data_IF_202668893739
#
_entry.id   IF_202668893739
#
_cell.length_a   1.000
_cell.length_b   1.000
_cell.length_c   1.000
_cell.angle_alpha   90.00
_cell.angle_beta   90.00
_cell.angle_gamma   90.00
#
_symmetry.space_group_name_H-M   'P 1'
#
loop_
_entity.id
_entity.type
_entity.pdbx_description
1 polymer ?
#
# COMPACT_ATOMS: atom_id res chain seq x y z
N UNK A 1 25.82 -13.10 34.28
CA UNK A 1 26.38 -11.82 32.98
C UNK A 1 25.71 -12.72 31.94
N UNK A 2 24.50 -13.39 31.80
CA UNK A 2 24.18 -14.39 30.64
C UNK A 2 22.78 -14.10 29.83
N UNK A 3 22.28 -13.03 30.92
CA UNK A 3 20.71 -12.92 30.56
C UNK A 3 20.80 -11.54 29.36
N UNK A 4 21.27 -10.56 29.91
CA UNK A 4 21.54 -9.43 28.34
C UNK A 4 21.25 -9.59 26.82
N UNK A 5 22.08 -10.75 26.90
CA UNK A 5 22.46 -11.00 25.19
C UNK A 5 20.97 -11.53 24.24
N UNK A 6 20.29 -12.46 25.61
CA UNK A 6 18.67 -12.32 24.89
C UNK A 6 18.04 -11.83 24.66
N UNK A 7 17.80 -10.68 25.91
CA UNK A 7 16.84 -9.71 25.64
C UNK A 7 17.70 -8.66 24.08
N UNK A 8 18.03 -8.72 23.79
CA UNK A 8 18.57 -7.95 22.71
C UNK A 8 18.39 -8.63 21.59
N UNK A 9 18.32 -10.15 21.40
CA UNK A 9 18.49 -11.30 20.12
C UNK A 9 16.67 -10.81 19.98
N UNK A 10 16.04 -10.66 20.86
CA UNK A 10 14.62 -11.22 20.89
C UNK A 10 14.08 -9.73 20.89
N UNK A 11 14.55 -8.28 21.18
CA UNK A 11 14.08 -7.10 20.52
C UNK A 11 14.57 -7.12 19.44
N UNK A 12 15.29 -7.87 18.77
CA UNK A 12 15.70 -7.79 16.82
C UNK A 12 14.51 -8.60 16.41
N UNK A 13 14.52 -9.72 17.20
CA UNK A 13 13.01 -10.55 16.64
C UNK A 13 11.70 -9.71 16.63
N UNK A 14 11.22 -8.92 17.44
CA UNK A 14 10.23 -8.39 17.55
C UNK A 14 10.01 -7.08 16.51
N UNK A 15 11.40 -6.67 16.04
CA UNK A 15 11.74 -5.70 15.20
C UNK A 15 11.43 -5.94 13.64
N UNK A 16 11.74 -7.23 13.21
CA UNK A 16 11.72 -7.63 12.08
C UNK A 16 10.32 -7.83 11.96
N UNK A 17 9.40 -7.99 13.03
CA UNK A 17 8.30 -8.33 13.16
C UNK A 17 7.13 -7.03 11.72
N UNK A 18 8.21 -6.15 11.84
CA UNK A 18 7.00 -4.80 11.22
C UNK A 18 7.79 -4.37 10.18
N UNK A 19 8.21 -4.84 9.07
CA UNK A 19 9.05 -4.41 7.73
C UNK A 19 8.20 -4.33 7.01
N UNK A 20 7.04 -3.71 6.78
CA UNK A 20 6.50 -3.47 5.62
C UNK A 20 7.14 -3.54 4.65
N UNK A 21 7.43 -4.60 3.84
CA UNK A 21 7.88 -5.31 2.28
C UNK A 21 7.22 -3.94 1.11
N UNK A 22 7.98 -2.99 0.88
CA UNK A 22 7.61 -2.08 -0.60
C UNK A 22 6.53 -2.81 -1.44
N UNK A 23 5.77 -2.35 -2.45
CA UNK A 23 5.04 -2.96 -3.62
C UNK A 23 5.97 -3.46 -4.31
N UNK A 24 6.12 -4.54 -4.93
CA UNK A 24 6.73 -4.95 -6.12
C UNK A 24 6.31 -4.84 -7.42
N UNK A 25 7.23 -4.27 -8.19
CA UNK A 25 7.04 -4.08 -9.76
C UNK A 25 6.63 -5.25 -10.05
N UNK A 26 5.46 -5.34 -10.97
CA UNK A 26 4.53 -6.32 -12.15
C UNK A 26 5.26 -7.06 -13.03
N UNK A 27 5.46 -8.52 -13.20
CA UNK A 27 5.65 -8.56 -14.54
C UNK A 27 4.58 -8.18 -15.69
N UNK A 28 4.77 -8.51 -17.14
CA UNK A 28 3.80 -8.31 -18.17
C UNK A 28 3.32 -9.68 -18.92
N UNK A 29 2.20 -9.57 -18.89
CA UNK A 29 1.47 -10.34 -19.94
C UNK A 29 0.37 -10.33 -20.54
N UNK A 30 0.46 -10.93 -22.00
CA UNK A 30 -0.44 -10.63 -22.71
C UNK A 30 -1.76 -12.03 -22.71
N UNK A 31 -2.59 -11.60 -22.43
CA UNK A 31 -3.82 -12.27 -23.28
C UNK A 31 -4.80 -12.04 -23.82
N UNK A 32 -5.27 -12.57 -24.57
CA UNK A 32 -5.91 -12.62 -26.27
C UNK A 32 -5.32 -11.00 -26.84
N UNK A 33 -3.93 -11.15 -27.29
CA UNK A 33 -3.04 -9.83 -27.65
C UNK A 33 -3.44 -8.37 -27.08
N UNK A 34 -3.87 -8.19 -25.79
CA UNK A 34 -3.94 -7.27 -24.32
C UNK A 34 -3.46 -7.73 -23.24
N UNK A 35 -2.61 -6.19 -23.32
CA UNK A 35 -1.59 -5.89 -22.19
C UNK A 35 -2.42 -6.06 -20.56
N UNK A 36 -1.72 -6.90 -19.74
CA UNK A 36 -1.91 -7.10 -18.46
C UNK A 36 -0.88 -6.91 -17.72
N UNK A 37 -1.05 -6.92 -16.09
CA UNK A 37 -0.23 -6.29 -15.46
C UNK A 37 0.33 -7.90 -14.81
N UNK A 38 1.03 -8.31 -14.61
CA UNK A 38 0.89 -9.63 -14.13
C UNK A 38 1.66 -9.75 -12.58
N UNK A 39 0.83 -9.65 -11.43
CA UNK A 39 1.42 -9.48 -10.10
C UNK A 39 1.41 -11.15 -9.73
N UNK A 40 2.82 -11.33 -10.07
CA UNK A 40 3.20 -12.45 -9.85
C UNK A 40 4.66 -12.94 -10.47
N UNK A 41 5.61 -13.44 -9.96
CA UNK A 41 7.24 -13.73 -10.67
C UNK A 41 6.82 -15.32 -10.99
N UNK A 42 6.87 -16.24 -12.20
CA UNK A 42 6.58 -17.20 -11.98
C UNK A 42 7.99 -17.76 -12.34
N UNK A 43 9.01 -17.12 -12.78
CA UNK A 43 10.46 -17.73 -12.72
C UNK A 43 10.51 -18.00 -11.16
N UNK A 44 10.74 -17.03 -9.99
CA UNK A 44 10.89 -17.36 -8.81
C UNK A 44 10.67 -18.81 -8.21
N UNK A 45 9.18 -19.53 -8.47
CA UNK A 45 9.11 -20.39 -8.28
C UNK A 45 9.93 -21.82 -8.98
N UNK A 46 10.55 -22.06 -9.84
CA UNK A 46 11.71 -22.60 -9.69
C UNK A 46 13.13 -22.59 -9.19
N UNK A 47 13.41 -22.55 -7.74
CA UNK A 47 14.79 -22.60 -7.26
C UNK A 47 15.71 -22.61 -7.86
N UNK A 48 16.27 -23.45 -8.97
CA UNK A 48 17.48 -24.20 -9.50
C UNK A 48 17.39 -23.15 -10.70
N UNK A 49 15.98 -22.36 -11.51
CA UNK A 49 16.08 -21.70 -12.55
C UNK A 49 16.52 -19.73 -11.90
N UNK A 50 15.95 -19.97 -10.65
CA UNK A 50 16.28 -18.28 -10.21
C UNK A 50 17.27 -17.95 -9.66
N UNK A 51 18.24 -19.25 -9.21
CA UNK A 51 19.71 -19.42 -9.14
C UNK A 51 20.61 -19.26 -10.59
N UNK A 52 20.20 -20.17 -11.68
CA UNK A 52 20.59 -19.65 -13.02
C UNK A 52 20.59 -18.18 -13.23
N UNK A 53 19.52 -17.80 -13.07
CA UNK A 53 19.02 -16.46 -13.51
C UNK A 53 19.82 -15.42 -12.94
N UNK A 54 20.00 -15.28 -11.72
CA UNK A 54 20.95 -14.85 -10.74
C UNK A 54 22.40 -14.72 -11.29
N UNK A 55 22.79 -15.38 -11.72
CA UNK A 55 23.96 -15.82 -12.55
C UNK A 55 23.76 -15.46 -14.20
N UNK A 56 23.03 -15.05 -14.44
CA UNK A 56 22.66 -14.74 -16.00
C UNK A 56 22.70 -13.10 -16.16
N UNK A 57 22.16 -12.54 -14.67
CA UNK A 57 21.70 -10.74 -14.95
C UNK A 57 23.27 -10.47 -14.57
N UNK A 58 23.48 -9.10 -15.56
CA UNK A 58 24.54 -8.33 -15.84
C UNK A 58 24.90 -8.12 -14.47
N UNK A 59 26.39 -7.45 -13.47
CA UNK A 59 26.82 -7.15 -12.74
C UNK A 59 26.43 -5.54 -12.33
N UNK A 60 26.12 -4.97 -13.22
CA UNK A 60 25.59 -3.61 -13.85
C UNK A 60 23.39 -3.40 -13.67
N UNK A 61 23.23 -4.74 -13.28
CA UNK A 61 21.39 -4.52 -13.35
C UNK A 61 20.98 -3.63 -12.44
N UNK A 62 20.13 -2.46 -12.77
CA UNK A 62 19.33 -1.64 -11.62
C UNK A 62 18.86 -2.85 -10.80
N UNK A 63 18.56 -2.45 -9.56
CA UNK A 63 18.01 -3.03 -8.37
C UNK A 63 16.97 -1.93 -7.97
N UNK A 64 15.56 -2.25 -7.24
CA UNK A 64 15.46 -1.21 -6.27
C UNK A 64 14.46 -1.84 -5.83
N UNK A 65 13.93 -1.23 -4.81
CA UNK A 65 13.19 -1.43 -3.40
C UNK A 65 11.77 -2.48 -3.75
N UNK A 66 11.34 -1.84 -4.58
CA UNK A 66 10.02 -2.18 -5.83
C UNK A 66 10.57 -3.40 -6.54
N UNK A 67 11.79 -3.69 -7.07
CA UNK A 67 12.47 -5.22 -8.19
C UNK A 67 13.59 -5.47 -7.93
N UNK A 68 13.70 -6.07 -6.37
CA UNK A 68 15.27 -6.65 -6.18
C UNK A 68 15.39 -7.86 -6.97
N UNK A 69 14.66 -8.05 -7.72
CA UNK A 69 15.22 -9.19 -9.03
C UNK A 69 15.94 -8.30 -10.32
N UNK A 70 16.15 -7.29 -10.36
CA UNK A 70 16.39 -6.43 -11.13
C UNK A 70 15.90 -6.22 -13.05
N UNK A 71 15.16 -7.50 -12.55
CA UNK A 71 14.30 -7.86 -14.24
C UNK A 71 12.82 -7.56 -14.45
N UNK A 72 12.02 -7.78 -15.53
CA UNK A 72 10.97 -7.70 -15.77
C UNK A 72 10.44 -8.52 -16.98
N UNK A 73 9.59 -9.56 -16.51
CA UNK A 73 9.24 -10.64 -17.75
C UNK A 73 8.20 -10.36 -18.56
N UNK A 74 8.12 -10.71 -19.52
CA UNK A 74 6.74 -10.71 -20.64
C UNK A 74 6.66 -11.45 -20.75
N UNK A 75 5.28 -12.47 -20.54
CA UNK A 75 4.85 -13.69 -20.71
C UNK A 75 3.72 -13.70 -21.85
N UNK A 76 2.68 -14.15 -22.02
CA UNK A 76 1.67 -15.06 -23.18
C UNK A 76 1.17 -15.80 -22.77
N UNK A 77 -0.10 -15.84 -23.11
CA UNK A 77 -1.19 -17.32 -23.11
C UNK A 77 -1.45 -17.47 -24.79
N UNK A 78 -1.05 -18.45 -24.81
CA UNK A 78 -1.44 -18.96 -26.37
C UNK A 78 -1.56 -21.12 -26.39
N UNK A 79 -2.60 -21.20 -27.13
CA UNK A 79 -2.87 -22.40 -27.20
C UNK A 79 -3.03 -22.95 -25.48
N UNK A 80 -3.84 -22.15 -24.40
CA UNK A 80 -4.16 -22.50 -23.19
C UNK A 80 -3.00 -22.78 -22.30
N UNK A 81 -1.80 -22.37 -22.61
CA UNK A 81 -0.19 -22.51 -22.38
C UNK A 81 0.31 -20.93 -22.41
N UNK A 82 0.84 -20.85 -20.85
CA UNK A 82 2.04 -19.79 -20.58
C UNK A 82 3.12 -19.95 -21.24
N UNK A 83 3.89 -18.64 -21.83
CA UNK A 83 4.96 -18.83 -22.95
C UNK A 83 5.84 -17.59 -21.92
N UNK A 84 7.16 -17.85 -21.69
CA UNK A 84 8.00 -16.74 -21.77
C UNK A 84 8.29 -16.02 -23.11
N UNK A 85 8.11 -14.74 -23.04
CA UNK A 85 8.45 -13.98 -24.57
C UNK A 85 9.81 -13.45 -24.72
N UNK A 86 9.95 -12.86 -23.74
CA UNK A 86 11.08 -11.92 -23.25
C UNK A 86 11.46 -11.48 -21.73
N UNK A 87 12.81 -10.68 -21.80
CA UNK A 87 12.73 -10.48 -20.62
C UNK A 87 13.80 -9.02 -20.99
N UNK A 88 13.31 -7.63 -19.84
CA UNK A 88 13.46 -6.84 -19.80
C UNK A 88 14.68 -6.64 -18.76
N UNK A 89 15.88 -6.18 -18.48
CA UNK A 89 16.75 -5.74 -17.72
C UNK A 89 17.42 -4.27 -17.38
N UNK A 90 17.15 -3.50 -16.69
CA UNK A 90 17.33 -2.21 -16.56
C UNK A 90 19.20 -2.37 -16.48
N UNK A 91 19.52 -1.55 -16.76
CA UNK A 91 21.36 -1.52 -16.44
C UNK A 91 21.96 -0.02 -16.47
N UNK A 92 22.41 0.16 -15.75
CA UNK A 92 23.41 1.46 -15.15
C UNK A 92 24.72 1.52 -15.97
N UNK A 93 24.65 2.17 -16.78
CA UNK A 93 26.39 2.94 -17.27
C UNK A 93 26.99 3.76 -16.63
N UNK A 94 27.90 3.18 -15.76
CA UNK A 94 28.50 4.06 -14.85
C UNK A 94 29.39 5.35 -16.06
N UNK A 95 29.60 5.04 -16.87
CA UNK A 95 30.58 6.46 -17.68
C UNK A 95 29.25 7.44 -18.47
N UNK A 96 28.42 6.39 -18.85
CA UNK A 96 27.56 7.74 -19.38
C UNK A 96 26.49 8.43 -17.93
N UNK A 97 26.44 7.68 -16.55
CA UNK A 97 25.54 7.83 -15.82
C UNK A 97 24.49 7.72 -16.07
N UNK A 98 23.79 7.00 -17.23
CA UNK A 98 22.60 6.36 -17.26
C UNK A 98 22.14 5.38 -17.58
N UNK A 99 20.78 5.12 -17.28
CA UNK A 99 19.68 3.93 -17.18
C UNK A 99 19.71 3.18 -18.71
N UNK A 100 19.80 1.99 -18.96
CA UNK A 100 19.45 1.43 -20.67
C UNK A 100 18.77 0.19 -20.23
N UNK A 101 17.62 0.13 -21.43
CA UNK A 101 16.97 -1.33 -20.90
C UNK A 101 17.60 -2.68 -22.05
N UNK A 102 18.19 -3.56 -21.36
CA UNK A 102 18.40 -4.95 -22.56
C UNK A 102 17.43 -5.73 -22.50
N UNK A 103 16.76 -5.82 -24.01
CA UNK A 103 16.07 -7.08 -24.20
C UNK A 103 16.39 -7.85 -24.61
N UNK A 104 16.17 -9.34 -24.02
CA UNK A 104 16.22 -10.28 -24.03
C UNK A 104 15.02 -11.60 -24.61
N UNK A 105 15.24 -11.70 -25.98
CA UNK A 105 14.23 -12.61 -26.76
C UNK A 105 14.22 -14.16 -26.07
N UNK A 106 13.58 -15.21 -26.44
CA UNK A 106 13.39 -16.15 -26.33
C UNK A 106 15.16 -17.42 -26.99
N UNK A 107 15.22 -16.77 -27.57
CA UNK A 107 16.72 -17.39 -28.67
C UNK A 107 17.96 -16.80 -27.96
N UNK A 108 18.16 -15.39 -27.31
CA UNK A 108 19.03 -15.13 -26.31
C UNK A 108 18.91 -15.67 -24.94
N UNK A 109 17.23 -16.32 -24.35
CA UNK A 109 17.32 -16.91 -23.23
C UNK A 109 17.16 -18.23 -23.04
N UNK A 110 17.69 -19.33 -24.88
CA UNK A 110 17.48 -20.14 -24.56
C UNK A 110 18.70 -20.95 -23.57
N UNK A 111 19.45 -20.30 -23.31
CA UNK A 111 20.93 -21.39 -22.44
C UNK A 111 20.37 -21.51 -20.87
N UNK A 112 19.64 -20.35 -20.67
CA UNK A 112 18.95 -20.03 -19.15
C UNK A 112 18.10 -20.89 -19.09
N UNK A 113 17.07 -21.33 -19.94
CA UNK A 113 15.54 -22.14 -20.13
C UNK A 113 16.02 -23.23 -20.99
N UNK A 114 16.87 -24.11 -20.80
CA UNK A 114 17.47 -24.69 -21.93
C UNK A 114 16.72 -26.24 -21.84
N UNK A 115 15.83 -26.70 -20.72
CA UNK A 115 15.33 -27.73 -20.00
C UNK A 115 13.76 -27.67 -20.69
N UNK A 116 13.40 -26.01 -20.62
CA UNK A 116 11.94 -26.15 -20.84
C UNK A 116 11.74 -25.08 -22.49
N UNK A 117 13.06 -25.17 -23.19
CA UNK A 117 12.81 -24.36 -24.59
C UNK A 117 12.86 -25.36 -25.55
N UNK A 118 11.72 -25.18 -26.62
CA UNK A 118 11.17 -25.85 -27.74
C UNK A 118 10.86 -25.00 -28.72
N UNK A 119 11.00 -25.43 -30.30
CA UNK A 119 10.58 -24.53 -31.46
C UNK A 119 10.67 -23.45 -31.02
N UNK A 120 11.57 -22.95 -30.29
CA UNK A 120 11.86 -20.80 -30.29
C UNK A 120 10.94 -20.75 -29.71
N UNK A 121 10.37 -21.07 -28.46
CA UNK A 121 9.60 -21.04 -27.29
C UNK A 121 9.78 -21.60 -25.87
N UNK A 122 9.51 -20.86 -24.76
CA UNK A 122 9.65 -20.98 -23.91
C UNK A 122 8.25 -21.48 -22.93
N UNK A 123 7.68 -22.46 -22.64
CA UNK A 123 6.56 -22.70 -21.80
C UNK A 123 6.78 -22.84 -20.73
N UNK A 124 5.68 -22.52 -19.40
CA UNK A 124 6.31 -22.11 -18.65
C UNK A 124 5.86 -23.38 -17.51
N UNK A 125 6.48 -24.53 -18.05
CA UNK A 125 6.55 -25.96 -17.45
C UNK A 125 6.70 -26.20 -16.03
N UNK A 126 7.50 -25.40 -15.49
CA UNK A 126 7.58 -25.23 -14.17
C UNK A 126 6.75 -24.62 -13.17
N UNK A 127 5.91 -23.55 -13.83
CA UNK A 127 4.57 -23.37 -12.89
C UNK A 127 3.42 -24.13 -12.90
N UNK A 128 3.27 -24.33 -11.68
CA UNK A 128 1.84 -24.59 -10.81
C UNK A 128 1.50 -23.83 -9.86
N UNK A 129 0.49 -23.37 -10.12
CA UNK A 129 -0.26 -22.13 -8.95
C UNK A 129 -1.44 -21.02 -9.48
N UNK A 130 -1.37 -20.53 -8.89
CA UNK A 130 -3.01 -19.42 -9.41
C UNK A 130 -1.36 -18.10 -9.86
N UNK A 131 -2.04 -17.51 -10.80
CA UNK A 131 -1.22 -16.29 -11.34
C UNK A 131 -2.63 -15.00 -11.29
N UNK A 132 -1.96 -13.77 -10.93
CA UNK A 132 -3.27 -12.75 -11.01
C UNK A 132 -3.16 -11.89 -11.95
N UNK A 133 -3.75 -11.91 -12.87
CA UNK A 133 -3.07 -10.58 -13.72
C UNK A 133 -4.21 -9.78 -13.57
N UNK A 134 -3.80 -8.46 -13.74
CA UNK A 134 -5.00 -7.10 -13.39
C UNK A 134 -4.52 -6.17 -14.41
N UNK A 135 -5.40 -5.19 -15.34
CA UNK A 135 -5.28 -3.93 -15.69
C UNK A 135 -6.38 -2.91 -15.33
N UNK A 136 -6.53 -2.18 -16.19
CA UNK A 136 -7.37 -0.69 -16.03
C UNK A 136 -7.25 0.30 -14.89
N UNK A 137 -7.39 1.00 -13.81
CA UNK A 137 -7.58 1.60 -13.33
C UNK A 137 -6.95 0.98 -11.44
N UNK A 138 -6.32 1.41 -10.78
CA UNK A 138 -5.82 0.73 -8.89
C UNK A 138 -7.33 1.22 -8.10
N UNK A 139 -7.73 0.19 -7.62
CA UNK A 139 -8.98 -0.53 -6.97
C UNK A 139 -8.72 -0.06 -5.55
N UNK A 140 -7.27 -0.84 -5.32
CA UNK A 140 -6.88 -1.05 -3.95
C UNK A 140 -5.72 -1.36 -4.31
N UNK A 141 -4.39 -1.39 -2.67
CA UNK A 141 -3.19 -1.07 -2.66
C UNK A 141 -3.12 -0.96 -1.24
N UNK A 142 -1.83 -2.37 -0.99
CA UNK A 142 -1.14 -2.23 0.05
C UNK A 142 0.36 -2.21 -0.59
N UNK A 143 1.03 -1.72 0.67
CA UNK A 143 2.33 -1.21 0.09
C UNK A 143 3.35 -2.66 1.00
N UNK A 144 2.96 -3.84 0.34
CA UNK A 144 3.31 -4.85 0.43
C UNK A 144 3.54 -5.92 -0.72
N UNK A 145 4.51 -6.44 -1.33
CA UNK A 145 4.46 -7.18 -2.17
C UNK A 145 3.60 -7.09 -3.32
N UNK A 146 3.26 -7.88 -4.01
CA UNK A 146 2.08 -7.62 -5.05
C UNK A 146 0.72 -7.28 -4.58
N UNK A 147 0.59 -7.00 -3.17
CA UNK A 147 -0.74 -6.79 -2.68
C UNK A 147 -1.76 -5.78 -3.35
N UNK A 148 -2.54 -5.51 -4.27
CA UNK A 148 -3.13 -4.65 -4.73
C UNK A 148 -4.46 -5.25 -5.74
N UNK A 149 -5.25 -4.49 -6.08
CA UNK A 149 -5.94 -5.08 -7.15
C UNK A 149 -6.69 -3.92 -7.99
N UNK A 150 -6.44 -4.58 -9.15
CA UNK A 150 -6.95 -3.21 -10.58
C UNK A 150 -8.55 -3.13 -10.99
N UNK A 151 -9.12 -2.53 -11.62
CA UNK A 151 -9.81 -2.41 -12.07
C UNK A 151 -10.83 -3.85 -12.80
N UNK A 152 -10.24 -4.17 -13.82
CA UNK A 152 -10.24 -5.79 -14.22
C UNK A 152 -9.28 -6.87 -13.63
N UNK A 153 -9.76 -7.86 -13.75
CA UNK A 153 -8.71 -9.13 -12.83
C UNK A 153 -8.80 -10.45 -13.20
N UNK A 154 -8.32 -11.64 -13.72
CA UNK A 154 -8.13 -12.41 -14.09
C UNK A 154 -7.53 -13.33 -12.95
N UNK A 155 -7.98 -14.29 -12.39
CA UNK A 155 -7.11 -15.17 -11.70
C UNK A 155 -7.06 -16.30 -12.34
N UNK A 156 -5.76 -16.97 -12.90
CA UNK A 156 -5.90 -17.98 -13.65
C UNK A 156 -5.33 -19.47 -13.24
N UNK A 157 -5.71 -20.33 -12.97
CA UNK A 157 -4.59 -21.54 -12.11
C UNK A 157 -4.54 -22.57 -13.53
N UNK A 158 -3.35 -22.76 -13.22
CA UNK A 158 -1.91 -23.22 -13.97
C UNK A 158 -1.64 -25.03 -13.25
N UNK A 159 -1.57 -25.97 -14.04
CA UNK A 159 -0.54 -26.51 -13.70
C UNK A 159 0.44 -27.50 -15.32
N UNK A 160 1.51 -26.64 -14.65
CA UNK A 160 2.68 -27.42 -15.29
C UNK A 160 3.01 -26.15 -16.29
N UNK A 161 2.10 -24.98 -16.45
CA UNK A 161 2.30 -24.11 -17.78
C UNK A 161 0.81 -23.96 -17.87
N UNK A 162 0.21 -24.70 -18.21
CA UNK A 162 -1.19 -25.08 -18.34
C UNK A 162 -2.82 -24.52 -18.05
N UNK A 163 -3.20 -24.16 -18.30
CA UNK A 163 -4.31 -23.61 -17.97
C UNK A 163 -5.24 -24.20 -17.92
N UNK A 164 -5.86 -24.37 -16.24
CA UNK A 164 -7.10 -25.42 -16.10
C UNK A 164 -8.30 -24.91 -15.60
N UNK A 165 -8.38 -23.04 -14.99
CA UNK A 165 -9.70 -22.42 -14.80
C UNK A 165 -8.72 -20.77 -14.82
N UNK A 166 -10.29 -20.11 -15.40
CA UNK A 166 -9.75 -18.87 -14.95
C UNK A 166 -11.24 -18.17 -14.25
N UNK A 167 -10.66 -17.06 -13.45
CA UNK A 167 -11.89 -16.42 -12.48
C UNK A 167 -11.57 -15.26 -13.01
N UNK A 168 -12.71 -14.04 -13.38
CA UNK A 168 -12.53 -13.21 -14.08
C UNK A 168 -13.58 -11.96 -13.03
N UNK A 169 -13.08 -11.20 -12.57
CA UNK A 169 -13.46 -10.06 -11.52
C UNK A 169 -13.34 -8.70 -11.71
N UNK A 170 -14.11 -7.81 -11.55
CA UNK A 170 -14.40 -6.25 -11.96
C UNK A 170 -15.02 -5.82 -10.38
N UNK A 171 -13.47 -5.27 -9.97
CA UNK A 171 -13.24 -4.66 -8.97
C UNK A 171 -13.47 -2.94 -9.18
N UNK A 172 -14.33 -2.77 -8.36
CA UNK A 172 -14.24 -0.75 -8.13
C UNK A 172 -14.90 -0.35 -6.80
N UNK A 173 -14.59 1.15 -6.81
CA UNK A 173 -15.06 1.94 -5.60
C UNK A 173 -16.58 2.33 -5.35
N UNK A 174 -17.04 2.15 -4.67
CA UNK A 174 -18.15 2.86 -4.72
C UNK A 174 -18.24 3.93 -3.70
N UNK A 175 -18.65 5.40 -3.53
CA UNK A 175 -18.23 6.54 -3.23
C UNK A 175 -19.18 6.47 -2.00
N UNK A 176 -18.69 7.20 -0.71
CA UNK A 176 -18.82 7.28 0.49
C UNK A 176 -18.03 7.97 1.16
N UNK A 177 -18.03 8.55 2.85
CA UNK A 177 -17.36 8.76 3.12
C UNK A 177 -16.08 7.82 3.44
N UNK A 178 -14.89 8.00 3.39
CA UNK A 178 -13.55 7.09 3.91
C UNK A 178 -13.40 7.29 5.28
N UNK A 179 -13.27 6.09 5.79
CA UNK A 179 -13.35 6.07 7.34
C UNK A 179 -11.87 6.80 8.16
N UNK A 180 -10.57 7.37 7.22
CA UNK A 180 -9.80 7.97 7.45
C UNK A 180 -10.20 9.15 7.72
N UNK A 181 -11.07 9.59 7.03
CA UNK A 181 -11.44 10.89 6.56
C UNK A 181 -12.61 11.33 7.30
N UNK A 182 -13.18 10.55 8.08
CA UNK A 182 -14.22 10.63 8.75
C UNK A 182 -14.07 11.77 10.13
N UNK A 183 -13.29 11.66 10.99
CA UNK A 183 -12.71 11.99 12.13
C UNK A 183 -13.99 13.15 12.88
N UNK A 184 -14.28 14.29 11.70
CA UNK A 184 -14.71 15.13 12.23
C UNK A 184 -16.10 14.78 12.15
N UNK A 185 -16.58 14.37 11.59
CA UNK A 185 -18.17 13.53 11.20
C UNK A 185 -18.22 12.89 12.33
N UNK A 186 -17.43 11.93 12.62
CA UNK A 186 -17.62 11.06 14.30
C UNK A 186 -17.14 12.33 15.65
N UNK A 187 -16.44 12.96 15.59
CA UNK A 187 -16.78 13.93 17.05
C UNK A 187 -17.90 14.61 16.69
N UNK A 188 -18.67 15.15 15.43
CA UNK A 188 -19.80 15.47 15.59
C UNK A 188 -21.08 14.85 16.24
N UNK A 189 -20.96 13.68 16.10
CA UNK A 189 -21.91 12.64 16.03
C UNK A 189 -22.03 12.00 17.63
N UNK A 190 -20.64 11.72 18.02
CA UNK A 190 -20.19 11.37 18.90
C UNK A 190 -20.95 11.61 20.47
N UNK A 191 -21.59 11.24 21.34
CA UNK A 191 -22.64 11.95 22.60
C UNK A 191 -21.56 12.21 23.67
N UNK A 192 -20.60 13.58 23.32
CA UNK A 192 -20.37 13.85 24.53
C UNK A 192 -20.73 14.18 25.94
N UNK A 193 -22.35 14.74 25.69
CA UNK A 193 -22.93 15.00 26.92
C UNK A 193 -23.28 13.79 27.73
N UNK A 194 -23.02 12.52 27.61
CA UNK A 194 -22.89 11.34 28.43
C UNK A 194 -21.60 10.78 28.86
N UNK A 195 -20.57 11.58 28.52
CA UNK A 195 -19.38 11.33 29.20
C UNK A 195 -18.55 12.78 29.54
N UNK A 196 -19.54 13.40 30.50
CA UNK A 196 -18.74 14.59 31.02
C UNK A 196 -16.72 14.45 31.51
N UNK A 197 -17.28 13.19 32.04
CA UNK A 197 -15.67 12.38 32.61
C UNK A 197 -14.69 12.52 31.88
N UNK A 198 -14.44 12.69 30.63
CA UNK A 198 -13.62 12.74 29.56
C UNK A 198 -13.56 13.95 28.80
N UNK A 199 -14.59 14.88 29.16
CA UNK A 199 -14.06 16.38 28.27
C UNK A 199 -12.37 16.37 28.53
N UNK A 200 -12.19 17.03 27.53
CA UNK A 200 -10.69 17.84 27.23
C UNK A 200 -9.66 16.31 27.09
N UNK A 201 -10.28 15.39 27.00
CA UNK A 201 -9.41 14.40 27.09
C UNK A 201 -9.08 13.57 25.51
N UNK A 202 -8.31 12.77 24.82
CA UNK A 202 -8.15 12.42 23.74
C UNK A 202 -8.99 10.86 23.89
N UNK A 203 -10.04 10.54 22.70
CA UNK A 203 -10.00 8.90 23.00
C UNK A 203 -9.26 8.29 21.67
N UNK A 204 -8.59 7.32 21.71
CA UNK A 204 -7.85 6.54 20.58
C UNK A 204 -8.55 5.38 20.39
N UNK A 205 -9.38 4.73 19.20
CA UNK A 205 -10.00 3.61 19.27
C UNK A 205 -9.22 2.85 18.22
N UNK A 206 -8.77 1.48 18.24
CA UNK A 206 -8.08 0.48 17.71
C UNK A 206 -9.13 -0.48 17.01
N UNK A 207 -9.86 -0.09 15.71
CA UNK A 207 -9.99 -1.01 15.40
C UNK A 207 -10.38 -1.83 14.12
N UNK A 208 -10.68 -2.79 13.78
CA UNK A 208 -10.86 -3.90 12.99
C UNK A 208 -11.76 -4.81 12.44
N UNK A 209 -11.59 -5.63 11.69
CA UNK A 209 -12.68 -6.59 11.35
C UNK A 209 -13.93 -5.91 11.22
N UNK A 210 -13.84 -4.83 9.87
CA UNK A 210 -15.04 -4.07 9.19
C UNK A 210 -15.47 -4.43 8.51
N UNK A 211 -16.89 -4.35 8.73
CA UNK A 211 -18.01 -5.45 7.80
C UNK A 211 -18.93 -4.11 7.35
N UNK A 212 -19.51 -4.17 6.45
CA UNK A 212 -20.55 -3.32 5.65
C UNK A 212 -21.06 -4.20 4.40
N UNK A 213 -22.74 -3.08 4.44
CA UNK A 213 -23.76 -3.83 3.53
C UNK A 213 -23.34 -3.12 2.02
N UNK A 214 -24.09 -3.58 1.03
CA UNK A 214 -23.35 -2.95 -0.45
C UNK A 214 -24.07 -1.83 -0.64
N UNK A 215 -25.06 -1.46 0.08
CA UNK A 215 -25.63 0.10 0.34
C UNK A 215 -24.79 1.15 0.86
N UNK A 216 -23.39 0.45 1.70
CA UNK A 216 -22.96 1.24 2.54
C UNK A 216 -22.91 1.82 3.84
N UNK A 217 -23.99 0.60 4.50
CA UNK A 217 -23.85 0.92 6.13
C UNK A 217 -22.96 0.14 6.34
N UNK A 218 -22.25 0.40 8.01
CA UNK A 218 -21.40 -0.48 8.91
C UNK A 218 -22.39 -1.31 9.30
N UNK A 219 -22.08 -2.78 9.00
CA UNK A 219 -22.80 -3.28 10.06
C UNK A 219 -21.86 -3.82 11.53
N UNK A 220 -20.90 -4.34 11.22
CA UNK A 220 -19.91 -4.57 12.52
C UNK A 220 -18.42 -4.01 12.64
N UNK A 221 -17.46 -3.66 13.75
CA UNK A 221 -16.12 -4.17 13.61
C UNK A 221 -16.02 -4.15 15.05
N UNK A 222 -14.67 -4.99 15.47
CA UNK A 222 -14.30 -4.77 16.81
C UNK A 222 -13.20 -3.90 16.84
N UNK A 223 -13.20 -3.01 18.58
CA UNK A 223 -12.77 -2.72 19.20
C UNK A 223 -11.74 -3.43 19.73
N UNK A 224 -10.46 -3.49 19.26
CA UNK A 224 -8.79 -4.13 19.92
C UNK A 224 -8.77 -3.26 21.63
N UNK A 225 -8.67 -2.00 21.26
CA UNK A 225 -8.49 -1.06 22.55
C UNK A 225 -8.88 0.34 22.23
N UNK A 226 -8.91 0.72 23.52
CA UNK A 226 -9.36 2.24 23.45
C UNK A 226 -8.46 2.84 24.53
N UNK A 227 -7.33 3.66 24.23
CA UNK A 227 -6.84 4.27 25.05
C UNK A 227 -6.93 5.83 25.33
N UNK A 228 -7.19 6.13 26.35
CA UNK A 228 -7.62 7.53 26.93
C UNK A 228 -5.88 8.42 27.06
N UNK A 229 -5.98 9.67 26.50
CA UNK A 229 -4.99 10.56 26.55
C UNK A 229 -5.17 11.90 27.36
N UNK A 230 -4.44 13.00 27.93
CA UNK A 230 -3.00 12.10 28.53
C UNK A 230 -3.41 10.90 30.03
N UNK A 231 -4.19 10.82 30.01
CA UNK A 231 -4.30 9.93 31.47
C UNK A 231 -3.66 8.45 31.42
N UNK A 232 -3.36 7.66 30.04
CA UNK A 232 -2.62 6.53 29.64
C UNK A 232 -3.18 5.33 30.12
N UNK A 233 -4.62 5.95 30.25
CA UNK A 233 -5.59 4.95 30.87
C UNK A 233 -5.77 3.83 29.49
N UNK A 234 -5.64 2.31 29.56
CA UNK A 234 -6.25 1.45 28.29
C UNK A 234 -7.44 1.00 28.76
N UNK A 235 -8.10 0.43 27.80
CA UNK A 235 -9.42 -0.33 28.10
C UNK A 235 -9.41 -1.33 26.68
N UNK A 236 -9.68 -2.38 27.70
CA UNK A 236 -9.88 -3.59 26.24
C UNK A 236 -11.28 -4.05 26.41
N UNK A 237 -11.56 -4.23 27.41
CA UNK A 237 -13.25 -4.13 27.50
C UNK A 237 -14.14 -3.86 26.36
N UNK A 238 -14.49 -4.65 25.92
CA UNK A 238 -15.51 -4.29 24.68
C UNK A 238 -17.31 -4.12 25.10
N UNK A 239 -17.29 -4.03 25.86
CA UNK A 239 -18.69 -3.76 26.72
C UNK A 239 -18.67 -2.53 27.25
N UNK A 240 -17.04 -2.19 27.34
CA UNK A 240 -17.30 -0.38 27.96
C UNK A 240 -18.09 0.83 27.29
N UNK A 241 -18.98 1.82 28.16
CA UNK A 241 -19.88 2.43 27.45
C UNK A 241 -19.62 3.23 26.20
N UNK A 242 -17.87 4.23 26.60
CA UNK A 242 -17.27 4.88 25.48
C UNK A 242 -17.13 3.99 24.19
N UNK A 243 -16.85 2.28 23.87
CA UNK A 243 -17.09 1.37 22.69
C UNK A 243 -18.36 1.44 22.32
N UNK A 244 -19.33 1.19 23.37
CA UNK A 244 -20.82 1.17 23.04
C UNK A 244 -20.75 2.35 21.92
N UNK A 245 -20.57 3.74 22.46
CA UNK A 245 -21.37 4.82 21.80
C UNK A 245 -20.54 4.80 20.54
N UNK A 246 -19.05 4.73 20.75
CA UNK A 246 -18.37 5.27 19.25
C UNK A 246 -18.77 3.94 18.39
N UNK A 247 -18.88 2.82 18.92
CA UNK A 247 -19.78 1.64 17.86
C UNK A 247 -21.10 2.30 17.08
N UNK A 248 -22.19 2.56 17.97
CA UNK A 248 -23.26 3.53 17.88
C UNK A 248 -22.93 4.90 16.89
N UNK A 249 -22.00 5.48 17.12
CA UNK A 249 -21.81 6.82 16.39
C UNK A 249 -21.04 6.39 15.02
N UNK A 250 -20.25 5.29 14.31
CA UNK A 250 -19.66 4.84 13.03
C UNK A 250 -20.95 4.37 12.49
N UNK A 251 -21.56 3.73 13.09
CA UNK A 251 -23.30 2.88 12.43
C UNK A 251 -23.87 3.84 12.33
N UNK A 252 -24.53 4.99 12.56
CA UNK A 252 -25.00 6.24 12.09
C UNK A 252 -24.50 7.09 11.40
N UNK A 253 -22.94 6.48 10.91
CA UNK A 253 -22.73 7.75 9.65
C UNK A 253 -22.94 6.47 8.07
N UNK A 254 -23.56 7.49 7.15
CA UNK A 254 -23.83 6.57 5.94
C UNK A 254 -23.91 7.49 4.52
N UNK A 255 -23.60 7.23 3.59
CA UNK A 255 -22.45 6.08 3.13
C UNK A 255 -21.52 5.58 3.32
N UNK A 256 -20.81 5.02 3.73
CA UNK A 256 -19.35 4.76 3.63
C UNK A 256 -18.82 4.68 2.50
N UNK A 257 -17.51 4.74 2.47
CA UNK A 257 -16.53 4.27 0.89
C UNK A 257 -16.77 2.69 1.57
N UNK A 258 -16.80 1.83 0.38
CA UNK A 258 -16.51 0.94 0.16
C UNK A 258 -16.17 0.43 -1.54
N UNK A 259 -15.28 -0.60 -1.06
CA UNK A 259 -14.72 -1.81 -1.89
C UNK A 259 -15.77 -2.98 -2.34
N UNK A 260 -15.33 -2.92 -3.96
CA UNK A 260 -15.80 -4.19 -4.10
C UNK A 260 -14.49 -5.02 -5.11
N UNK A 261 -14.54 -6.15 -4.63
CA UNK A 261 -13.05 -6.88 -4.71
C UNK A 261 -13.02 -8.23 -4.46
N UNK A 262 -13.27 -9.50 -6.12
CA UNK A 262 -12.97 -10.67 -6.01
C UNK A 262 -14.48 -10.98 -5.68
N UNK A 263 -15.17 -9.97 -6.68
CA UNK A 263 -17.30 -10.40 -5.74
C UNK A 263 -17.64 -10.32 -4.44
N UNK A 264 -16.51 -9.29 -3.11
CA UNK A 264 -17.22 -9.06 -1.84
C UNK A 264 -17.02 -8.08 -2.11
N UNK A 265 -17.42 -7.07 -1.10
CA UNK A 265 -17.76 -5.69 -0.58
C UNK A 265 -16.86 -5.85 0.55
N UNK A 266 -16.11 -4.79 0.65
CA UNK A 266 -14.87 -4.12 2.49
C UNK A 266 -14.94 -2.86 1.83
N UNK A 267 -14.60 -2.88 3.49
CA UNK A 267 -13.95 -1.25 3.48
C UNK A 267 -12.56 -1.24 3.44
N UNK A 268 -11.67 0.09 3.52
CA UNK A 268 -10.72 -0.03 3.40
C UNK A 268 -10.26 1.45 4.77
N UNK A 269 -9.52 1.11 5.40
CA UNK A 269 -8.26 0.17 6.02
C UNK A 269 -9.25 -0.54 6.57
N UNK A 270 -9.31 -2.24 6.43
CA UNK A 270 -9.86 -3.02 7.57
C UNK A 270 -9.52 -3.18 9.11
N UNK A 271 -8.01 -2.41 9.01
CA UNK A 271 -7.53 -2.17 10.58
C UNK A 271 -7.20 -0.32 10.38
N UNK A 272 -7.68 0.14 11.39
CA UNK A 272 -6.95 1.51 11.63
C UNK A 272 -7.22 2.09 13.40
N UNK A 273 -6.75 2.98 12.97
CA UNK A 273 -6.75 3.78 14.54
C UNK A 273 -7.29 4.95 14.19
N UNK A 274 -8.71 5.35 15.18
CA UNK A 274 -8.81 6.79 15.43
C UNK A 274 -9.05 7.37 16.71
N UNK A 275 -8.79 8.86 16.49
CA UNK A 275 -8.79 10.02 17.60
C UNK A 275 -9.53 10.26 17.94
N UNK A 276 -10.43 10.64 18.60
CA UNK A 276 -11.53 12.07 18.87
C UNK A 276 -11.03 12.45 20.11
N UNK A 277 -12.19 13.80 20.32
CA UNK A 277 -11.88 14.69 21.50
C UNK A 277 -13.19 15.23 21.27
N UNK A 278 -13.74 15.82 22.16
CA UNK A 278 -14.07 17.17 22.32
C UNK A 278 -13.71 17.91 22.01
N UNK A 279 -14.03 18.56 20.58
CA UNK A 279 -14.02 20.09 20.11
C UNK A 279 -14.58 20.80 21.14
N UNK A 280 -14.07 21.51 21.98
CA UNK A 280 -14.23 21.98 23.12
C UNK A 280 -14.60 23.56 22.25
N UNK A 281 -15.67 23.97 22.42
CA UNK A 281 -15.45 25.62 22.01
C UNK A 281 -14.94 26.54 22.51
N UNK A 282 -13.29 26.20 22.52
CA UNK A 282 -12.69 27.32 22.36
C UNK A 282 -13.02 28.38 21.71
N UNK A 283 -13.48 29.79 22.17
CA UNK A 283 -13.82 30.46 21.47
C UNK A 283 -12.37 30.16 20.63
N UNK A 284 -12.96 30.77 18.81
CA UNK A 284 -11.66 30.27 18.29
C UNK A 284 -10.89 31.77 18.28
N UNK A 285 -9.82 31.50 19.23
CA UNK A 285 -8.76 32.17 19.43
C UNK A 285 -8.34 32.75 17.73
N UNK A 286 -9.33 33.66 17.56
CA UNK A 286 -9.45 34.90 16.44
C UNK A 286 -8.09 34.23 15.64
N UNK A 287 -8.15 33.94 14.51
CA UNK A 287 -6.71 33.83 13.71
C UNK A 287 -5.84 34.98 13.43
N UNK A 288 -5.88 35.83 15.04
CA UNK A 288 -5.61 37.04 15.31
C UNK A 288 -3.75 36.69 16.12
N UNK A 289 -3.35 35.40 16.42
CA UNK A 289 -1.99 35.13 16.93
C UNK A 289 -1.23 34.98 15.67
N UNK A 290 -0.52 36.21 15.06
CA UNK A 290 0.36 36.43 14.51
C UNK A 290 1.71 36.38 14.49
N UNK A 291 1.79 35.85 15.81
CA UNK A 291 2.84 35.39 16.67
C UNK A 291 3.71 34.11 16.28
N UNK A 292 3.73 33.39 14.77
CA UNK A 292 4.13 32.41 14.44
C UNK A 292 4.39 32.58 12.91
N UNK A 293 5.39 31.56 12.02
CA UNK A 293 5.67 31.13 11.34
C UNK A 293 4.51 29.71 10.54
N UNK A 294 4.40 29.82 9.28
CA UNK A 294 3.75 28.81 8.40
C UNK A 294 4.14 28.63 7.38
N UNK A 295 4.22 27.09 7.29
CA UNK A 295 4.93 26.65 6.03
C UNK A 295 3.96 25.77 5.28
N UNK A 296 3.25 26.55 3.89
CA UNK A 296 2.94 25.89 3.28
C UNK A 296 3.40 25.38 1.40
N UNK A 297 3.01 24.02 1.66
CA UNK A 297 3.59 23.44 0.75
C UNK A 297 3.05 22.24 -0.02
N UNK A 298 3.53 21.63 -0.97
CA UNK A 298 2.84 19.77 -1.79
C UNK A 298 3.87 18.87 -1.60
N UNK A 299 3.31 17.80 -1.69
CA UNK A 299 4.03 16.42 -1.28
C UNK A 299 3.12 15.98 -2.73
N UNK A 300 4.22 15.62 -3.71
CA UNK A 300 3.98 15.32 -5.13
C UNK A 300 4.57 13.65 -4.66
N UNK A 301 3.85 12.72 -5.09
CA UNK A 301 4.37 11.25 -5.46
C UNK A 301 4.96 11.13 -7.13
N UNK A 302 6.24 10.65 -7.73
CA UNK A 302 6.50 10.41 -8.88
C UNK A 302 6.16 8.97 -9.37
N UNK A 303 5.53 9.16 -10.08
CA UNK A 303 4.86 7.65 -10.76
C UNK A 303 5.51 7.84 -11.99
N UNK A 304 6.85 6.81 -12.14
CA UNK A 304 7.33 6.36 -13.15
C UNK A 304 6.51 5.36 -14.14
N UNK A 305 5.87 5.86 -15.34
CA UNK A 305 5.22 5.14 -16.20
C UNK A 305 6.35 3.86 -16.48
N UNK A 306 5.87 2.39 -16.39
CA UNK A 306 6.28 1.39 -16.42
C UNK A 306 6.51 0.99 -17.93
N UNK A 307 5.65 1.61 -19.00
CA UNK A 307 5.41 1.45 -20.26
C UNK A 307 6.33 2.91 -21.37
N UNK A 308 6.68 2.46 -22.53
CA UNK A 308 7.17 3.60 -23.00
C UNK A 308 5.80 4.35 -23.28
N UNK A 309 5.76 5.76 -23.54
CA UNK A 309 7.18 6.80 -23.12
C UNK A 309 6.90 6.80 -21.31
N UNK A 310 8.59 6.52 -20.79
CA UNK A 310 8.55 6.55 -19.77
C UNK A 310 8.46 8.13 -19.03
N UNK A 311 7.37 8.32 -19.08
CA UNK A 311 6.91 9.92 -18.48
C UNK A 311 7.29 10.01 -16.96
N UNK A 312 7.64 10.45 -16.25
CA UNK A 312 7.58 10.90 -14.70
C UNK A 312 6.24 11.67 -14.66
N UNK A 313 5.09 10.81 -14.27
CA UNK A 313 4.13 11.69 -13.80
C UNK A 313 3.83 11.99 -12.70
N UNK A 314 3.90 13.12 -12.63
CA UNK A 314 3.82 13.66 -11.05
C UNK A 314 2.18 13.97 -10.33
N UNK A 315 2.25 13.26 -9.28
CA UNK A 315 0.50 13.02 -8.68
C UNK A 315 0.44 13.73 -7.44
N UNK A 316 -0.08 14.59 -6.94
CA UNK A 316 -0.27 14.94 -5.62
C UNK A 316 -0.49 13.97 -4.67
N UNK A 317 0.13 14.21 -4.00
CA UNK A 317 -0.23 12.95 -2.65
C UNK A 317 -1.52 12.95 -1.52
N UNK A 318 -2.23 12.81 -1.94
CA UNK A 318 -3.51 13.04 -0.06
C UNK A 318 -3.23 12.13 0.76
N UNK A 319 -3.16 12.68 1.76
CA UNK A 319 -2.93 12.17 3.08
C UNK A 319 -1.31 11.55 3.92
N UNK A 320 -0.72 12.35 2.77
CA UNK A 320 0.63 12.35 3.14
C UNK A 320 0.47 12.98 4.64
N UNK A 321 1.40 11.98 5.93
CA UNK A 321 1.78 12.48 7.06
C UNK A 321 2.87 13.05 6.88
N UNK A 322 3.28 14.38 7.53
CA UNK A 322 4.23 15.08 7.65
C UNK A 322 4.27 15.65 9.42
N UNK A 323 5.44 15.28 9.73
CA UNK A 323 5.78 15.54 10.63
C UNK A 323 7.00 16.62 11.59
N UNK A 324 7.44 17.27 11.98
CA UNK A 324 8.02 18.25 12.19
C UNK A 324 9.07 17.40 13.47
N UNK A 325 10.34 17.36 13.32
CA UNK A 325 11.49 17.61 13.84
C UNK A 325 11.53 18.20 15.26
N UNK A 326 11.43 17.43 16.33
CA UNK A 326 11.60 18.61 17.73
C UNK A 326 9.80 18.52 18.20
N UNK A 327 8.86 18.47 17.31
CA UNK A 327 7.46 18.23 17.59
C UNK A 327 6.74 16.72 17.37
N UNK A 328 7.25 15.78 18.37
CA UNK A 328 6.69 14.51 17.77
C UNK A 328 5.06 13.82 17.95
N UNK A 329 4.42 14.86 18.66
CA UNK A 329 3.05 14.49 18.77
C UNK A 329 2.02 15.44 17.84
N UNK A 330 2.65 16.17 16.95
CA UNK A 330 1.99 17.06 15.94
C UNK A 330 2.15 16.14 14.87
N UNK A 331 1.37 15.79 14.04
CA UNK A 331 1.48 15.85 13.00
C UNK A 331 0.64 15.81 11.56
N UNK A 332 0.65 16.55 10.53
CA UNK A 332 -0.12 16.88 9.62
C UNK A 332 -0.36 16.65 8.16
N UNK A 333 -1.47 16.41 7.65
CA UNK A 333 -1.60 15.60 6.50
C UNK A 333 -2.27 16.68 5.18
N UNK A 334 -1.92 15.88 3.91
CA UNK A 334 -2.00 17.11 2.65
C UNK A 334 -3.38 16.57 2.08
N UNK A 335 -3.94 17.67 2.12
CA UNK A 335 -5.51 17.48 1.50
C UNK A 335 -5.27 17.03 0.18
N UNK A 336 -6.86 16.66 -0.32
CA UNK A 336 -6.96 15.97 -2.05
C UNK A 336 -5.91 16.82 -2.81
N UNK A 337 -5.56 17.95 -2.79
CA UNK A 337 -4.51 18.43 -3.66
C UNK A 337 -2.75 18.55 -3.34
N UNK A 338 -2.76 17.44 -2.44
CA UNK A 338 -1.45 17.34 -1.94
C UNK A 338 -0.71 18.37 -1.17
N UNK A 339 -1.61 19.57 -1.04
CA UNK A 339 -1.09 20.27 -0.05
C UNK A 339 -1.43 20.18 1.27
N UNK A 340 -0.30 21.26 2.10
CA UNK A 340 -0.30 20.70 3.78
C UNK A 340 -0.13 22.79 4.15
N UNK A 341 -0.82 22.59 5.22
CA UNK A 341 -0.08 23.88 6.00
C UNK A 341 -0.14 23.69 7.26
N UNK A 342 1.44 24.41 7.91
CA UNK A 342 1.78 24.32 8.92
C UNK A 342 1.84 25.36 9.78
N UNK A 343 0.99 25.68 10.69
CA UNK A 343 0.63 27.44 11.14
C UNK A 343 1.74 27.37 12.83
N UNK A 344 1.45 28.00 13.21
CA UNK A 344 2.14 28.38 14.70
C UNK A 344 4.16 28.05 15.17
N UNK A 345 4.51 27.68 14.11
CA UNK A 345 5.78 27.28 14.15
C UNK A 345 6.43 28.47 14.75
N UNK A 346 7.43 28.39 15.58
CA UNK A 346 8.27 28.83 16.09
C UNK A 346 9.78 28.84 14.97
N UNK A 347 10.50 30.48 14.86
CA UNK A 347 11.57 30.26 13.94
C UNK A 347 12.59 29.13 14.54
N UNK A 348 13.15 28.65 15.73
CA UNK A 348 13.58 28.08 16.28
C UNK A 348 14.02 26.59 15.70
N UNK A 349 12.19 26.19 15.24
CA UNK A 349 11.93 24.65 14.85
C UNK A 349 12.09 25.10 12.89
N UNK A 350 12.47 25.93 12.31
CA UNK A 350 12.61 25.90 11.19
C UNK A 350 14.32 25.62 10.35
N UNK A 351 13.91 24.37 10.40
CA UNK A 351 15.45 23.56 9.73
C UNK A 351 14.97 22.75 8.29
N UNK A 352 15.49 23.49 7.39
CA UNK A 352 14.44 23.03 6.18
C UNK A 352 16.19 22.56 5.45
N UNK A 353 15.73 20.96 5.90
CA UNK A 353 16.92 19.85 5.14
C UNK A 353 16.17 19.23 3.16
N UNK A 354 17.61 19.58 2.67
CA UNK A 354 16.59 18.91 1.45
C UNK A 354 16.46 17.81 1.37
N UNK A 355 15.57 17.01 0.68
CA UNK A 355 15.40 15.84 1.16
C UNK A 355 16.28 15.15 -0.06
N UNK A 356 17.04 14.09 1.05
CA UNK A 356 18.13 12.73 0.35
C UNK A 356 17.31 12.36 -0.48
N UNK A 357 17.63 12.57 -1.82
CA UNK A 357 17.63 11.43 -3.06
C UNK A 357 17.70 9.68 -2.45
N UNK A 358 17.13 9.19 -2.05
CA UNK A 358 17.51 7.72 -2.19
C UNK A 358 17.29 7.47 -3.39
#
# INVERSE_FOLDING_TARGET
MRIKRYSIVILFLFVSLYIKATGQSCDVIYINGEQWWLMARPIDKDSALYTRLRDFLPENHCMSTANWDGYTAFWKIEDSCLYLQRMEICVYDKASRKDSTLIYHTDALKTLFASYYENGRIPARWFSGELRAGKGDLVHYVHSGFDRNMEAEQVILLRQGRIQSVRTYHNFKQPGIKILESQDEIIRRFPWHRFPKYKGQRLIFSIRNIQCTPDGHLLDFDVRTLFIRPKGENIEDRNHPLVKAFKETLKSIYPWERLFINGKYTMEPLNCVLGIWEKNDLPSKADNDTTGYSIIGKVYGEEVRQIPPYDVIKRPLTGSNLRVEGLPFQGWLTDSTGTFRIKHLKLSLIHISEPTRL
#
